data_IF_823193707630
#
_entry.id   IF_823193707630
#
_cell.length_a   1.000
_cell.length_b   1.000
_cell.length_c   1.000
_cell.angle_alpha   90.00
_cell.angle_beta   90.00
_cell.angle_gamma   90.00
#
_symmetry.space_group_name_H-M   'P 1'
#
loop_
_entity.id
_entity.type
_entity.pdbx_description
1 polymer ?
#
# COMPACT_ATOMS: atom_id res chain seq x y z
N UNK A 1 -9.00 20.13 -14.09
CA UNK A 1 -8.33 19.28 -14.03
C UNK A 1 -8.38 18.56 -12.58
N UNK A 2 -8.71 16.99 -12.19
CA UNK A 2 -8.63 16.97 -10.94
C UNK A 2 -7.59 15.38 -10.92
N UNK A 3 -6.63 16.19 -10.34
CA UNK A 3 -5.89 15.07 -9.91
C UNK A 3 -5.65 13.95 -8.88
N UNK A 4 -5.25 12.94 -9.30
CA UNK A 4 -5.40 11.85 -8.05
C UNK A 4 -4.78 12.07 -7.06
N UNK A 5 -5.55 11.57 -5.76
CA UNK A 5 -4.44 11.56 -4.49
C UNK A 5 -3.49 10.74 -4.64
N UNK A 6 -2.26 11.31 -4.26
CA UNK A 6 -0.76 10.93 -4.27
C UNK A 6 -1.27 9.29 -2.98
N UNK A 7 -0.81 8.08 -3.71
CA UNK A 7 -1.28 7.06 -3.16
C UNK A 7 0.19 5.94 -3.32
N UNK A 8 -0.09 5.18 -2.69
CA UNK A 8 0.43 3.77 -2.58
C UNK A 8 0.04 2.70 -3.16
N UNK A 9 0.03 1.93 -4.03
CA UNK A 9 -0.56 0.42 -4.23
C UNK A 9 0.55 -0.60 -3.62
N UNK A 10 -0.93 -1.64 -2.99
CA UNK A 10 -0.08 -2.22 -2.39
C UNK A 10 -0.99 -3.83 -2.61
N UNK A 11 -0.34 -4.85 -3.20
CA UNK A 11 -0.22 -6.07 -3.50
C UNK A 11 0.32 -6.94 -2.99
N UNK A 12 -0.90 -7.60 -2.30
CA UNK A 12 -0.99 -8.78 -1.14
C UNK A 12 -1.04 -9.90 -1.54
N UNK A 13 0.35 -10.66 -1.53
CA UNK A 13 0.35 -12.31 -2.61
C UNK A 13 0.68 -13.43 -1.55
N UNK A 14 0.08 -14.42 -1.73
CA UNK A 14 0.03 -15.59 -0.60
C UNK A 14 0.96 -16.00 -1.75
N UNK A 15 2.78 -16.99 -0.53
CA UNK A 15 3.92 -16.87 -0.85
C UNK A 15 3.63 -18.79 -1.40
N UNK A 16 2.62 -19.72 -1.12
CA UNK A 16 2.44 -20.62 -1.54
C UNK A 16 1.56 -21.01 -2.27
N UNK A 17 0.32 -19.66 -2.80
CA UNK A 17 -0.47 -20.26 -4.39
C UNK A 17 0.07 -19.19 -5.12
N UNK A 18 0.28 -17.93 -4.49
CA UNK A 18 1.10 -17.23 -5.60
C UNK A 18 -0.49 -15.81 -6.12
N UNK A 19 -1.27 -16.24 -5.24
CA UNK A 19 -2.87 -15.42 -5.85
C UNK A 19 -2.51 -14.26 -4.68
N UNK A 20 -3.26 -13.52 -5.21
CA UNK A 20 -3.99 -12.04 -4.24
C UNK A 20 -4.47 -12.65 -3.11
N UNK A 21 -4.25 -12.36 -2.01
CA UNK A 21 -4.94 -12.49 -0.90
C UNK A 21 -6.36 -12.03 -0.27
N UNK A 22 -6.59 -11.01 -0.98
CA UNK A 22 -7.88 -10.24 -1.13
C UNK A 22 -9.00 -10.82 -1.74
N UNK A 23 -8.57 -11.22 -2.86
CA UNK A 23 -9.38 -11.97 -4.09
C UNK A 23 -9.76 -13.60 -3.57
N UNK A 24 -8.63 -14.04 -3.00
CA UNK A 24 -8.32 -15.91 -2.78
C UNK A 24 -9.47 -15.80 -1.87
N UNK A 25 -9.61 -14.65 -1.05
CA UNK A 25 -10.18 -15.13 0.80
C UNK A 25 -11.26 -14.32 0.84
N UNK A 26 -11.93 -13.29 -0.35
CA UNK A 26 -12.98 -12.83 -0.48
C UNK A 26 -12.93 -12.07 1.06
N UNK A 27 -11.87 -11.09 0.84
CA UNK A 27 -11.73 -10.21 2.40
C UNK A 27 -12.46 -8.39 2.10
N UNK A 28 -13.28 -8.39 2.38
CA UNK A 28 -13.79 -7.19 2.89
C UNK A 28 -13.30 -6.06 3.07
N UNK A 29 -13.81 -5.22 3.15
CA UNK A 29 -13.27 -3.66 3.05
C UNK A 29 -13.23 -3.35 4.46
N UNK A 30 -13.98 -3.59 5.62
CA UNK A 30 -14.47 -3.29 6.60
C UNK A 30 -13.26 -4.33 7.08
N UNK A 31 -12.45 -5.50 7.16
CA UNK A 31 -11.88 -6.53 7.23
C UNK A 31 -10.66 -6.03 7.46
N UNK A 32 -10.47 -4.72 6.76
CA UNK A 32 -9.13 -4.28 6.57
C UNK A 32 -9.15 -3.05 7.77
N UNK A 33 -7.59 -2.92 7.69
CA UNK A 33 -7.51 -1.72 8.80
C UNK A 33 -6.24 -1.13 8.60
N UNK A 34 -6.08 0.13 8.06
CA UNK A 34 -4.26 0.64 7.49
C UNK A 34 -4.38 1.61 8.30
N UNK A 35 -2.97 1.70 9.15
CA UNK A 35 -2.91 2.65 10.03
C UNK A 35 -1.29 3.35 9.40
N UNK A 36 -1.19 4.52 10.48
CA UNK A 36 0.08 5.17 10.03
C UNK A 36 0.84 4.75 11.06
N UNK A 37 2.32 5.10 11.17
CA UNK A 37 3.36 5.29 12.18
C UNK A 37 2.80 6.04 13.19
N UNK A 38 2.05 6.65 13.47
CA UNK A 38 1.09 7.52 14.72
C UNK A 38 0.32 6.69 15.18
N UNK A 39 -0.25 4.90 14.66
CA UNK A 39 -1.48 4.36 14.48
C UNK A 39 -2.68 4.83 14.52
N UNK A 40 -2.62 5.95 13.81
CA UNK A 40 -4.15 6.52 13.38
C UNK A 40 -4.46 6.06 11.91
N UNK A 41 -5.99 5.91 11.82
CA UNK A 41 -6.55 5.40 10.82
C UNK A 41 -5.88 5.84 9.94
N UNK A 42 -5.33 5.46 8.04
CA UNK A 42 -5.43 5.86 7.48
C UNK A 42 -6.48 5.34 6.01
N UNK A 43 -6.79 6.56 4.82
CA UNK A 43 -7.77 6.54 4.34
C UNK A 43 -7.08 5.30 2.74
N UNK A 44 -8.01 3.98 2.26
CA UNK A 44 -7.84 3.38 1.56
C UNK A 44 -8.66 2.85 0.63
N UNK A 45 -8.68 2.01 -0.24
CA UNK A 45 -9.80 1.61 -0.64
C UNK A 45 -9.03 0.12 -1.54
N UNK A 46 -9.99 -0.79 -1.73
CA UNK A 46 -9.47 -2.01 -2.73
C UNK A 46 -9.65 -1.66 -4.09
N UNK A 47 -8.94 -2.34 -4.88
CA UNK A 47 -9.38 -1.97 -6.43
C UNK A 47 -9.84 -3.22 -6.51
N UNK A 48 -11.62 -3.38 -6.78
CA UNK A 48 -11.87 -4.59 -6.68
C UNK A 48 -11.50 -5.66 -8.10
N UNK A 49 -11.51 -5.58 -9.18
CA UNK A 49 -10.79 -6.15 -10.04
C UNK A 49 -9.30 -6.84 -9.93
N UNK A 50 -8.79 -6.37 -9.33
CA UNK A 50 -7.41 -6.90 -8.87
C UNK A 50 -6.97 -6.93 -7.40
N UNK A 51 -7.88 -6.60 -6.46
CA UNK A 51 -8.00 -7.15 -5.00
C UNK A 51 -6.24 -6.07 -4.61
N UNK A 52 -5.86 -4.78 -5.42
CA UNK A 52 -4.82 -4.07 -4.80
C UNK A 52 -5.46 -3.20 -3.50
N UNK A 53 -4.48 -2.70 -3.04
CA UNK A 53 -5.02 -1.63 -1.78
C UNK A 53 -4.35 -0.81 -2.23
N UNK A 54 -4.90 0.60 -2.69
CA UNK A 54 -4.58 2.00 -2.73
C UNK A 54 -4.99 2.27 -1.39
N UNK A 55 -3.69 3.27 -1.16
CA UNK A 55 -3.57 3.94 0.35
C UNK A 55 -3.27 5.14 0.26
N UNK A 56 -3.97 6.36 0.26
CA UNK A 56 -3.99 7.44 0.73
C UNK A 56 -2.55 7.62 1.27
N UNK A 57 -1.60 8.53 0.67
CA UNK A 57 -0.37 9.37 1.01
C UNK A 57 -0.29 10.31 1.73
N UNK A 58 -0.22 10.43 3.50
CA UNK A 58 -0.93 11.78 3.89
C UNK A 58 0.67 12.68 4.03
N UNK A 59 2.18 11.61 3.96
CA UNK A 59 3.08 12.73 3.79
C UNK A 59 4.34 11.97 2.37
N UNK A 60 5.61 12.65 2.36
CA UNK A 60 6.51 12.54 1.77
C UNK A 60 7.16 10.77 2.11
N UNK A 61 7.01 10.85 3.35
CA UNK A 61 7.77 9.88 4.39
C UNK A 61 6.79 9.67 5.35
N UNK A 62 6.60 7.87 5.51
CA UNK A 62 5.81 7.19 6.39
C UNK A 62 5.50 5.93 6.63
N UNK A 63 5.33 5.33 7.38
CA UNK A 63 5.18 3.83 7.93
C UNK A 63 3.70 3.76 7.78
N UNK A 64 3.06 2.69 7.30
CA UNK A 64 2.16 2.41 7.21
C UNK A 64 2.19 0.47 7.78
N UNK A 65 0.99 0.37 8.59
CA UNK A 65 0.80 -1.54 9.09
C UNK A 65 -0.85 -1.44 8.46
N UNK A 66 -0.79 -2.58 8.21
CA UNK A 66 -2.08 -3.14 7.05
C UNK A 66 -2.08 -4.66 7.98
N UNK A 67 -3.69 -4.51 8.75
CA UNK A 67 -3.99 -5.34 9.76
C UNK A 67 -5.43 -5.79 8.81
N UNK A 68 -5.57 -7.15 9.20
CA UNK A 68 -6.74 -8.34 8.50
C UNK A 68 -7.09 -8.51 9.68
N UNK A 69 -8.88 -8.97 9.78
CA UNK A 69 -9.13 -9.29 10.69
C UNK A 69 -8.55 -8.82 12.50
N UNK A 70 -7.83 -7.55 12.45
CA UNK A 70 -7.11 -7.16 13.62
C UNK A 70 -5.79 -7.87 13.92
N UNK A 71 -5.33 -9.23 12.58
CA UNK A 71 -4.56 -9.35 12.95
C UNK A 71 -3.03 -8.51 12.00
N UNK A 72 -2.02 -8.20 12.50
CA UNK A 72 -1.38 -7.68 12.07
C UNK A 72 -0.38 -8.36 10.74
N UNK A 73 -0.52 -8.09 9.17
CA UNK A 73 -0.03 -8.43 8.40
C UNK A 73 0.94 -7.96 7.55
N UNK A 74 1.33 -7.10 7.67
CA UNK A 74 2.19 -6.80 7.67
C UNK A 74 2.71 -5.39 7.85
N UNK A 75 3.43 -4.69 7.79
CA UNK A 75 4.28 -3.15 8.31
C UNK A 75 5.63 -2.90 7.21
N UNK A 76 5.16 -1.64 6.71
CA UNK A 76 6.39 -1.01 5.70
C UNK A 76 6.49 0.53 6.12
N UNK A 77 7.84 0.74 5.44
CA UNK A 77 7.89 2.58 5.53
C UNK A 77 8.64 2.84 3.91
N UNK A 78 8.17 3.96 3.90
CA UNK A 78 8.59 4.48 2.51
C UNK A 78 9.06 6.07 2.86
N UNK A 79 10.32 6.39 1.49
CA UNK A 79 10.20 7.59 1.35
C UNK A 79 9.72 7.80 -0.21
N UNK A 80 9.72 8.99 -0.86
CA UNK A 80 8.99 9.53 -2.19
C UNK A 80 10.10 10.44 -2.28
N UNK A 81 10.26 10.76 -3.99
CA UNK A 81 11.38 11.47 -4.43
C UNK A 81 10.72 12.44 -4.96
N UNK A 82 11.50 13.34 -5.27
CA UNK A 82 10.87 15.29 -5.47
C UNK A 82 10.27 14.32 -6.74
N UNK A 83 9.04 14.98 -7.26
CA UNK A 83 8.30 14.94 -8.49
C UNK A 83 9.20 15.45 -9.70
N UNK A 84 9.07 14.66 -10.81
CA UNK A 84 10.22 15.18 -12.10
C UNK A 84 9.55 15.86 -12.91
N UNK A 85 8.14 16.44 -12.85
CA UNK A 85 7.95 17.27 -13.73
C UNK A 85 6.78 18.31 -12.11
N UNK A 86 6.02 19.94 -12.88
CA UNK A 86 5.87 20.60 -12.36
C UNK A 86 3.73 20.82 -12.48
N UNK A 87 3.55 19.19 -13.11
CA UNK A 87 1.94 18.36 -13.24
C UNK A 87 1.64 18.13 -12.19
N UNK A 88 0.02 18.28 -12.13
CA UNK A 88 -0.62 18.48 -10.68
C UNK A 88 -0.69 17.27 -10.43
N UNK A 89 -0.02 16.13 -10.93
CA UNK A 89 -0.26 14.80 -10.81
C UNK A 89 0.69 14.08 -10.29
N UNK A 90 1.84 15.17 -10.22
CA UNK A 90 3.12 14.29 -10.40
C UNK A 90 3.78 14.07 -8.85
N UNK A 91 3.48 13.68 -8.12
CA UNK A 91 3.66 13.45 -6.68
C UNK A 91 4.72 12.34 -6.57
N UNK A 92 6.00 12.34 -7.26
CA UNK A 92 7.70 11.57 -6.96
C UNK A 92 6.97 10.16 -6.94
N UNK A 93 8.11 9.16 -7.00
CA UNK A 93 7.97 7.74 -6.52
C UNK A 93 8.41 7.77 -5.35
N UNK A 94 8.30 5.83 -4.80
CA UNK A 94 8.50 4.99 -3.93
C UNK A 94 9.78 5.31 -4.16
N UNK A 95 10.79 5.40 -3.33
CA UNK A 95 12.15 5.22 -2.74
C UNK A 95 12.02 4.61 -1.77
N UNK A 96 13.34 3.96 -1.26
CA UNK A 96 13.68 3.98 0.27
C UNK A 96 12.62 2.92 0.91
N UNK A 97 12.22 2.14 0.28
CA UNK A 97 10.59 1.06 0.73
C UNK A 97 11.29 0.46 2.39
N UNK A 98 11.02 -0.20 2.65
CA UNK A 98 11.84 -1.30 3.07
C UNK A 98 10.23 -1.75 4.22
N UNK A 99 10.38 -2.92 3.56
CA UNK A 99 8.85 -4.09 4.57
C UNK A 99 9.82 -5.14 5.66
N UNK A 100 8.83 -5.10 6.54
CA UNK A 100 8.96 -5.79 7.90
C UNK A 100 8.63 -7.09 7.84
N UNK A 101 9.54 -8.33 7.66
CA UNK A 101 9.67 -9.47 7.64
C UNK A 101 8.98 -10.33 6.50
N UNK A 102 8.77 -9.48 5.88
CA UNK A 102 8.18 -9.88 4.29
C UNK A 102 9.16 -9.81 3.28
N UNK A 103 9.51 -10.55 1.95
CA UNK A 103 9.90 -10.42 1.13
C UNK A 103 8.93 -9.43 0.02
N UNK A 104 9.32 -8.77 -0.51
CA UNK A 104 8.62 -7.88 -1.53
C UNK A 104 9.12 -6.97 -2.96
N UNK A 105 8.74 -6.92 -4.10
CA UNK A 105 9.03 -6.25 -5.01
C UNK A 105 8.45 -4.80 -4.87
N UNK A 106 9.60 -3.80 -5.83
CA UNK A 106 8.58 -2.68 -5.95
C UNK A 106 9.07 -2.59 -7.53
N UNK A 107 7.81 -1.93 -7.90
CA UNK A 107 7.41 -1.39 -9.07
C UNK A 107 6.98 -0.08 -9.44
N UNK A 108 7.33 0.74 -9.57
CA UNK A 108 6.91 2.82 -9.57
C UNK A 108 6.53 2.55 -8.20
N UNK A 109 4.85 2.70 -7.75
CA UNK A 109 4.29 3.15 -6.55
C UNK A 109 3.62 2.26 -6.20
N UNK A 110 4.03 0.72 -6.92
CA UNK A 110 3.33 -0.57 -6.60
C UNK A 110 4.52 -1.40 -5.55
N UNK A 111 4.23 -1.66 -4.18
CA UNK A 111 4.57 -2.85 -3.40
C UNK A 111 3.51 -3.83 -3.38
N UNK A 112 4.38 -4.87 -3.80
CA UNK A 112 4.27 -6.36 -4.00
C UNK A 112 4.66 -7.24 -2.77
N UNK A 113 4.21 -7.59 -1.85
CA UNK A 113 4.40 -8.05 -0.63
C UNK A 113 3.78 -9.30 -0.37
N UNK A 114 4.94 -10.49 -0.40
CA UNK A 114 4.95 -11.62 -0.24
C UNK A 114 4.79 -11.92 1.16
N UNK A 115 3.69 -12.89 1.61
CA UNK A 115 3.04 -13.32 2.86
C UNK A 115 3.34 -14.81 3.11
#
# INVERSE_FOLDING_TARGET
MLCAAPSVLVHLIDNSTKENIILQNNIALEQITVRDGAKKNNDFTIIEESGLLLIIKKALKGSIEIEIDSNVITQFSYNTSAPKSNACCDFGELIDVVVTSNQYNLEGNTITIFL
#
